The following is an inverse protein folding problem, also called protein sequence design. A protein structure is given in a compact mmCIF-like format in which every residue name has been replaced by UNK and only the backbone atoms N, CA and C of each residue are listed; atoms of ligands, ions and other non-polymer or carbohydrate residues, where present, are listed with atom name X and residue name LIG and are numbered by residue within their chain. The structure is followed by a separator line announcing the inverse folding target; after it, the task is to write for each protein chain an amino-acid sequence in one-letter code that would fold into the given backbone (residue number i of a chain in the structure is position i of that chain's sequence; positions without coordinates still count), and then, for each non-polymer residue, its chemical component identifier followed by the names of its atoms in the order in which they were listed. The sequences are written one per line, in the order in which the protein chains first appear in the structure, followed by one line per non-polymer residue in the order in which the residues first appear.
data_IF_206493784308
#
_entry.id   IF_206493784308
#
_cell.length_a   1.000
_cell.length_b   1.000
_cell.length_c   1.000
_cell.angle_alpha   90.00
_cell.angle_beta   90.00
_cell.angle_gamma   90.00
#
_symmetry.space_group_name_H-M   'P 1'
#
loop_
_entity.id
_entity.type
_entity.pdbx_description
1 polymer ?
#
# COMPACT_ATOMS: atom_id res chain seq x y z
N UNK A 1 -0.42 15.60 -0.78
CA UNK A 1 -0.06 13.96 -0.48
C UNK A 1 -1.42 13.06 0.12
N UNK A 2 -1.99 12.09 -1.06
CA UNK A 2 -3.11 11.44 -0.46
C UNK A 2 -2.55 9.65 0.20
N UNK A 3 -2.71 9.10 0.53
CA UNK A 3 -2.92 7.78 1.28
C UNK A 3 -3.89 6.90 1.07
N UNK A 4 -3.48 5.66 0.83
CA UNK A 4 -4.71 4.72 0.60
C UNK A 4 -4.16 3.22 1.35
N UNK A 5 -4.58 2.64 1.94
CA UNK A 5 -4.17 1.44 2.60
C UNK A 5 -5.28 0.51 2.12
N UNK A 6 -5.23 -0.51 1.06
CA UNK A 6 -6.00 -1.42 1.08
C UNK A 6 -5.61 -2.95 1.64
N UNK A 7 -6.71 -3.16 2.46
CA UNK A 7 -6.48 -4.85 2.97
C UNK A 7 -8.01 -5.44 3.24
N UNK A 8 -7.77 -6.47 3.60
CA UNK A 8 -9.08 -7.91 3.74
C UNK A 8 -8.93 -7.78 5.36
N UNK A 9 -10.25 -7.42 5.79
CA UNK A 9 -9.92 -7.91 7.38
C UNK A 9 -10.29 -9.26 7.49
N UNK A 10 -10.80 -10.15 6.77
CA UNK A 10 -10.73 -11.30 6.95
C UNK A 10 -10.11 -12.61 6.24
N UNK A 11 -8.84 -12.33 5.94
CA UNK A 11 -7.53 -12.82 5.43
C UNK A 11 -6.62 -12.12 5.62
N UNK A 12 -5.36 -13.18 6.24
CA UNK A 12 -4.56 -12.84 6.92
C UNK A 12 -3.36 -12.40 5.80
N UNK A 13 -2.37 -11.62 6.02
CA UNK A 13 -1.15 -11.79 5.21
C UNK A 13 -0.45 -12.39 5.15
N UNK A 14 0.00 -12.56 4.00
CA UNK A 14 0.99 -14.07 3.42
C UNK A 14 2.30 -13.80 3.86
N UNK A 15 2.74 -14.86 4.51
CA UNK A 15 4.43 -14.63 5.09
C UNK A 15 5.51 -14.25 4.29
N UNK A 16 5.27 -13.81 3.11
CA UNK A 16 6.13 -13.50 1.90
C UNK A 16 6.18 -11.62 2.23
N UNK A 17 4.95 -11.49 3.26
CA UNK A 17 4.07 -10.19 3.05
C UNK A 17 3.84 -9.97 4.05
N UNK A 18 4.22 -10.22 5.11
CA UNK A 18 3.92 -9.59 6.35
C UNK A 18 3.68 -8.29 7.44
N UNK A 19 1.99 -8.50 7.78
CA UNK A 19 1.84 -6.83 7.81
C UNK A 19 0.55 -7.30 9.16
N UNK A 20 0.49 -6.56 9.86
CA UNK A 20 -0.30 -6.12 11.07
C UNK A 20 -1.53 -4.99 10.50
N UNK A 21 -2.89 -5.15 9.68
CA UNK A 21 -3.92 -4.60 9.65
C UNK A 21 -4.49 -3.99 10.42
N UNK A 22 -4.55 -4.04 11.71
CA UNK A 22 -4.79 -3.32 12.46
C UNK A 22 -4.14 -2.09 12.71
N UNK A 23 -3.18 -2.73 13.33
CA UNK A 23 -1.70 -1.43 13.16
C UNK A 23 -1.36 -0.56 12.39
N UNK A 24 -1.76 -1.23 11.06
CA UNK A 24 -1.65 -0.38 9.53
C UNK A 24 -2.94 0.44 10.06
N UNK A 25 -3.86 0.25 9.66
CA UNK A 25 -5.60 0.86 10.18
C UNK A 25 -4.62 2.46 11.50
N UNK A 26 -4.26 2.58 12.77
CA UNK A 26 -4.15 3.44 13.18
C UNK A 26 -3.42 3.85 12.92
N UNK A 27 -2.32 3.77 12.23
CA UNK A 27 -1.14 4.63 11.21
C UNK A 27 -1.75 5.38 10.26
N UNK A 28 -2.92 5.13 9.62
CA UNK A 28 -3.52 5.76 8.41
C UNK A 28 -4.60 6.84 9.42
N UNK A 29 -5.28 6.12 10.19
CA UNK A 29 -6.09 7.36 11.01
C UNK A 29 -5.18 8.15 11.92
N UNK A 30 -3.88 8.13 12.33
CA UNK A 30 -3.15 9.01 12.50
C UNK A 30 -2.91 10.05 11.66
N UNK A 31 -2.05 9.12 10.09
CA UNK A 31 -2.11 10.58 9.40
C UNK A 31 -3.33 11.05 8.69
N UNK A 32 -4.67 10.80 8.69
CA UNK A 32 -5.84 11.90 8.83
C UNK A 32 -5.92 12.64 9.54
N UNK A 33 -5.76 12.28 10.81
CA UNK A 33 -5.92 13.20 12.30
C UNK A 33 -4.87 14.60 11.91
N UNK A 34 -3.65 14.52 10.84
CA UNK A 34 -2.80 15.28 11.17
C UNK A 34 -3.42 15.82 9.45
N UNK A 35 -4.11 15.96 9.04
CA UNK A 35 -4.83 16.59 8.19
C UNK A 35 -4.05 16.40 6.71
N UNK A 36 -3.71 15.30 6.63
CA UNK A 36 -3.49 14.33 5.32
C UNK A 36 -4.83 13.73 4.88
N UNK A 37 -4.73 13.83 3.54
CA UNK A 37 -5.90 12.94 2.83
C UNK A 37 -5.61 11.05 2.48
N UNK A 38 -5.97 10.65 4.13
CA UNK A 38 -5.37 8.99 4.45
C UNK A 38 -6.54 8.28 4.25
N UNK A 39 -6.86 7.28 3.87
CA UNK A 39 -7.86 6.16 4.31
C UNK A 39 -7.59 4.89 4.03
N UNK A 40 -8.29 3.72 5.07
CA UNK A 40 -8.06 2.75 4.87
C UNK A 40 -9.17 1.98 4.32
N UNK A 41 -8.65 1.03 3.21
CA UNK A 41 -10.00 -0.03 2.55
C UNK A 41 -10.08 -0.92 2.75
N UNK A 42 -11.30 -1.43 3.48
CA UNK A 42 -10.93 -2.85 3.96
C UNK A 42 -12.15 -3.08 2.76
N UNK A 43 -11.29 -4.64 2.09
CA UNK A 43 -11.93 -5.39 0.95
C UNK A 43 -12.48 -6.53 1.09
N UNK A 44 -12.60 -6.61 2.15
CA UNK A 44 -13.70 -7.70 2.71
C UNK A 44 -14.76 -8.01 1.73
N UNK A 45 -14.69 -9.57 1.23
CA UNK A 45 -15.91 -10.15 0.19
C UNK A 45 -15.71 -9.25 -1.12
N UNK A 46 -14.90 -8.94 -1.24
CA UNK A 46 -14.94 -7.84 -2.70
C UNK A 46 -12.98 -8.37 -3.28
N UNK A 47 -12.91 -7.50 -4.43
CA UNK A 47 -12.06 -7.25 -5.30
C UNK A 47 -11.56 -5.78 -5.46
N UNK A 48 -10.23 -6.05 -5.42
CA UNK A 48 -9.60 -4.47 -6.06
C UNK A 48 -10.57 -3.55 -7.16
N UNK A 49 -10.79 -2.57 -7.73
CA UNK A 49 -11.07 -2.02 -8.82
C UNK A 49 -9.76 -2.52 -9.71
N UNK A 50 -9.96 -3.14 -11.12
CA UNK A 50 -8.68 -2.66 -11.74
C UNK A 50 -7.79 -1.79 -11.94
N UNK A 51 -8.44 -1.07 -12.21
CA UNK A 51 -8.11 0.72 -12.36
C UNK A 51 -7.05 1.03 -11.19
N UNK A 52 -7.37 0.73 -9.50
CA UNK A 52 -6.45 0.82 -8.83
C UNK A 52 -4.91 -0.25 -8.96
N UNK A 53 -5.39 -1.66 -8.70
CA UNK A 53 -4.34 -2.49 -8.96
C UNK A 53 -3.46 -1.77 -10.34
N UNK A 54 -3.47 -1.38 -11.70
CA UNK A 54 -3.11 -0.96 -12.39
C UNK A 54 -2.18 0.23 -12.08
N UNK A 55 -2.90 1.00 -11.81
CA UNK A 55 -1.88 2.15 -10.95
C UNK A 55 -1.05 2.04 -10.12
N UNK A 56 -1.40 1.11 -9.30
CA UNK A 56 0.27 0.64 -8.02
C UNK A 56 1.20 0.20 -9.14
N UNK A 57 1.00 -0.47 -10.10
CA UNK A 57 1.59 -1.36 -11.32
C UNK A 57 2.78 -0.44 -11.96
N UNK A 58 1.86 0.39 -12.35
CA UNK A 58 2.11 1.19 -13.30
C UNK A 58 2.87 3.02 -13.19
N UNK A 59 2.12 3.32 -12.16
CA UNK A 59 2.30 4.94 -11.67
C UNK A 59 3.98 4.87 -11.29
N UNK A 60 4.47 4.17 -9.90
CA UNK A 60 5.54 4.02 -8.82
C UNK A 60 7.12 3.89 -10.14
N UNK A 61 8.10 4.73 -9.77
CA UNK A 61 8.86 4.87 -10.63
C UNK A 61 9.12 2.82 -10.66
N UNK A 62 10.34 2.34 -11.97
CA UNK A 62 10.81 1.22 -11.99
C UNK A 62 11.47 0.94 -11.02
N UNK A 63 12.66 1.92 -10.67
CA UNK A 63 13.60 1.52 -9.50
C UNK A 63 12.66 1.31 -7.45
N UNK A 64 11.76 1.88 -7.58
CA UNK A 64 10.50 1.85 -6.97
C UNK A 64 8.96 1.04 -6.83
N UNK A 65 9.48 -0.06 -7.85
CA UNK A 65 7.95 -0.91 -7.82
C UNK A 65 7.64 -1.62 -6.97
N UNK A 66 6.16 -1.02 -6.10
CA UNK A 66 5.66 -2.62 -5.74
C UNK A 66 5.69 -3.91 -6.10
N UNK A 67 6.01 -4.81 -4.88
CA UNK A 67 5.74 -6.35 -5.48
C UNK A 67 4.94 -6.86 -6.44
N UNK A 68 3.54 -6.04 -6.24
CA UNK A 68 2.40 -6.15 -7.42
C UNK A 68 3.10 -6.36 -8.88
N UNK A 69 2.62 -7.48 -9.24
CA UNK A 69 2.46 -7.02 -10.68
C UNK A 69 4.22 -8.59 -11.20
N UNK A 70 4.92 -8.70 -10.45
CA UNK A 70 5.65 -9.94 -10.76
C UNK A 70 5.22 -11.05 -11.46
N UNK A 71 5.92 -12.00 -11.42
CA UNK A 71 5.18 -13.04 -12.58
C UNK A 71 4.64 -13.86 -12.02
N UNK A 72 3.07 -14.21 -12.69
CA UNK A 72 2.47 -14.74 -11.80
C UNK A 72 0.95 -14.11 -11.14
N UNK A 73 0.94 -12.23 -11.28
CA UNK A 73 -0.22 -12.17 -11.64
C UNK A 73 -1.00 -11.44 -10.05
N UNK A 74 -0.46 -11.00 -9.20
CA UNK A 74 -1.25 -10.51 -7.56
C UNK A 74 -2.02 -9.71 -7.84
N UNK A 75 -3.22 -9.37 -8.56
CA UNK A 75 -4.23 -8.72 -9.00
C UNK A 75 -5.22 -8.97 -7.28
N UNK A 76 -5.11 -10.42 -7.58
CA UNK A 76 -6.37 -11.46 -6.74
C UNK A 76 -5.98 -11.27 -5.24
N UNK A 77 -4.35 -10.94 -5.22
CA UNK A 77 -3.91 -11.48 -4.02
C UNK A 77 -3.66 -9.57 -3.19
N UNK A 78 -4.30 -8.65 -4.11
CA UNK A 78 -3.55 -7.00 -3.89
C UNK A 78 -4.76 -6.63 -2.60
N UNK A 79 -4.09 -6.47 -1.16
CA UNK A 79 -5.20 -5.40 -0.60
C UNK A 79 -5.66 -7.03 0.11
N UNK A 80 -5.19 -8.19 -0.11
CA UNK A 80 -5.27 -9.61 0.69
C UNK A 80 -4.59 -10.01 1.28
N UNK A 81 -3.90 -11.07 0.58
CA UNK A 81 -2.72 -11.81 1.28
C UNK A 81 -1.61 -10.89 1.03
N UNK A 82 -1.42 -9.96 0.10
CA UNK A 82 -0.58 -8.94 0.10
C UNK A 82 -1.28 -7.42 0.39
N UNK A 83 -0.93 -6.84 1.61
CA UNK A 83 -1.86 -5.64 1.63
C UNK A 83 -0.91 -4.38 1.27
N UNK A 84 -1.99 -3.45 0.61
CA UNK A 84 -1.03 -2.66 -0.14
C UNK A 84 -1.42 -1.18 0.19
N UNK A 85 -0.68 -0.91 0.59
CA UNK A 85 -0.38 0.85 0.34
C UNK A 85 -0.03 1.74 -0.87
N UNK A 86 -1.01 2.89 -1.16
CA UNK A 86 -0.45 3.41 -2.10
C UNK A 86 -0.36 4.93 -1.69
N UNK A 87 0.66 5.69 -1.88
CA UNK A 87 0.89 6.68 -1.74
C UNK A 87 1.18 7.91 -2.85
N UNK A 88 0.39 9.20 -2.61
CA UNK A 88 0.33 9.91 -4.32
C UNK A 88 0.43 11.49 -3.81
N UNK A 89 1.47 11.89 -4.57
CA UNK A 89 1.60 13.09 -4.16
C UNK A 89 0.79 14.39 -4.12
N UNK A 90 -0.25 13.91 -4.77
CA UNK A 90 -0.99 15.42 -4.50
C UNK A 90 -2.45 14.21 -4.47
N UNK A 91 -3.74 14.78 -3.98
CA UNK A 91 -5.09 14.29 -3.72
C UNK A 91 -5.89 14.08 -4.83
N UNK A 92 -5.64 14.79 -5.85
CA UNK A 92 -6.10 14.80 -7.57
C UNK A 92 -5.13 13.65 -8.10
N UNK A 93 -4.15 12.94 -7.79
CA UNK A 93 -3.26 12.43 -8.97
C UNK A 93 -4.28 10.97 -9.02
N UNK A 94 -3.73 10.65 -10.46
CA UNK A 94 -4.56 9.09 -10.53
C UNK A 94 -3.66 8.21 -10.37
N UNK A 95 -2.05 8.68 -10.13
CA UNK A 95 -1.44 7.41 -11.03
C UNK A 95 -0.29 7.84 -9.04
N UNK A 96 0.04 6.44 -7.79
CA UNK A 96 0.65 6.42 -7.14
C UNK A 96 2.11 7.11 -7.49
N UNK A 97 2.72 7.75 -6.56
CA UNK A 97 4.18 8.35 -6.52
C UNK A 97 4.98 6.76 -5.90
N UNK A 98 4.54 6.27 -5.19
CA UNK A 98 5.06 5.08 -4.23
C UNK A 98 4.05 4.10 -3.98
N UNK A 99 4.21 2.74 -4.02
CA UNK A 99 3.28 1.55 -3.87
C UNK A 99 4.45 0.64 -2.48
N UNK A 100 4.11 -0.12 -1.71
CA UNK A 100 3.85 -1.06 -0.61
C UNK A 100 3.21 -2.14 -0.59
N UNK A 101 3.74 -3.17 -0.46
CA UNK A 101 5.18 -3.73 -0.06
C UNK A 101 6.34 -3.45 -1.43
N UNK A 102 7.51 -3.24 -1.27
CA UNK A 102 8.12 -3.05 -2.14
C UNK A 102 9.54 -3.38 -1.93
N UNK A 103 10.06 -4.03 -2.98
CA UNK A 103 11.57 -4.06 -3.07
C UNK A 103 12.26 -3.18 -2.62
N UNK A 104 13.31 -2.65 -1.25
CA UNK A 104 13.98 -1.47 -1.43
C UNK A 104 15.36 -1.82 -1.73
N UNK A 105 15.82 -1.22 -3.05
CA UNK A 105 17.13 -1.78 -3.37
C UNK A 105 18.65 -0.92 -2.29
N UNK A 106 18.34 0.33 -1.83
CA UNK A 106 19.32 0.66 -0.71
C UNK A 106 19.61 0.08 0.17
N UNK A 107 18.19 -0.23 0.49
CA UNK A 107 17.60 -0.97 2.42
C UNK A 107 18.20 -2.62 1.95
N UNK A 108 18.18 -3.07 1.00
CA UNK A 108 18.30 -4.39 0.73
C UNK A 108 17.37 -5.54 1.38
N UNK A 109 16.28 -4.88 1.24
CA UNK A 109 15.01 -5.52 1.62
C UNK A 109 13.67 -5.01 1.62
N UNK A 110 12.50 -6.04 1.65
CA UNK A 110 11.21 -5.49 1.04
C UNK A 110 10.95 -4.74 2.68
N UNK A 111 10.26 -3.52 1.93
CA UNK A 111 9.93 -2.32 3.04
C UNK A 111 8.09 -2.51 3.02
N UNK A 112 7.96 -3.20 3.94
CA UNK A 112 6.42 -3.17 4.07
C UNK A 112 5.36 -1.98 4.21
N UNK A 113 4.35 -1.95 4.78
CA UNK A 113 3.12 -0.71 4.91
C UNK A 113 3.46 -0.01 6.02
N UNK A 114 3.77 -0.61 7.42
CA UNK A 114 3.94 -0.38 8.19
C UNK A 114 4.88 0.38 8.52
N UNK A 115 5.98 -0.03 8.23
CA UNK A 115 7.25 0.69 8.37
C UNK A 115 7.27 1.91 7.36
N UNK A 116 6.55 2.18 6.22
CA UNK A 116 6.40 2.72 5.04
C UNK A 116 5.64 4.02 5.92
N UNK A 117 4.35 3.57 6.59
CA UNK A 117 3.51 4.88 7.14
C UNK A 117 4.09 5.34 8.76
N UNK A 118 5.06 4.56 9.10
CA UNK A 118 5.97 5.31 10.41
C UNK A 118 6.99 6.51 9.60
N UNK A 119 7.70 6.30 8.46
CA UNK A 119 8.19 6.85 7.86
C UNK A 119 7.70 8.13 7.02
N UNK A 120 6.54 8.05 6.98
CA UNK A 120 5.63 8.87 6.49
C UNK A 120 4.66 10.09 7.52
N UNK A 121 5.09 9.33 8.77
CA UNK A 121 4.26 10.12 10.13
C UNK A 121 5.22 10.68 10.62
N UNK A 122 6.38 10.30 10.24
CA UNK A 122 7.54 11.41 10.94
C UNK A 122 8.37 12.44 10.25
N UNK A 123 7.88 12.76 9.05
CA UNK A 123 7.80 13.58 7.80
C UNK A 123 6.47 14.67 7.93
N UNK A 124 5.37 14.23 8.36
CA UNK A 124 4.15 14.34 8.46
C UNK A 124 3.71 15.65 9.64
#
# INVERSE_FOLDING_TARGET
MKVEFYYDSTVAPGSAFPCDNAKVVELVNQLAAKGKAAKAVDLKGTQVAFMTYNSAVTGPKAQVRAVFGAKGALQEDFGKTVPALLVFEKEADRYPTEAFPRSDKELMKTLGCEEALQMLLAKA
#
